data_IF_732894536884
#
_entry.id   IF_732894536884
#
_cell.length_a   1.000
_cell.length_b   1.000
_cell.length_c   1.000
_cell.angle_alpha   90.00
_cell.angle_beta   90.00
_cell.angle_gamma   90.00
#
_symmetry.space_group_name_H-M   'P 1'
#
loop_
_entity.id
_entity.type
_entity.pdbx_description
1 polymer ?
#
# COMPACT_ATOMS: atom_id res chain seq x y z
N UNK A 1 17.43 -42.42 21.10
CA UNK A 1 17.71 -42.77 19.66
C UNK A 1 17.17 -41.65 18.62
N UNK A 2 18.38 -41.05 18.18
CA UNK A 2 17.97 -39.91 16.84
C UNK A 2 17.49 -41.29 15.35
N UNK A 3 16.19 -40.76 15.06
CA UNK A 3 15.62 -41.22 13.95
C UNK A 3 16.18 -40.86 12.84
N UNK A 4 17.57 -40.88 11.80
CA UNK A 4 17.82 -40.58 10.70
C UNK A 4 16.98 -41.31 9.37
N UNK A 5 16.45 -40.12 8.94
CA UNK A 5 15.90 -40.64 7.72
C UNK A 5 17.05 -40.72 6.13
N UNK A 6 18.00 -39.93 6.28
CA UNK A 6 18.94 -40.34 5.08
C UNK A 6 19.80 -38.97 5.15
N UNK A 7 20.54 -39.11 4.03
CA UNK A 7 21.42 -38.02 3.74
C UNK A 7 21.72 -37.12 2.78
N UNK A 8 21.35 -35.56 3.13
CA UNK A 8 21.38 -34.97 1.56
C UNK A 8 22.88 -34.20 1.50
N UNK A 9 23.06 -34.46 0.29
CA UNK A 9 24.83 -33.84 -0.57
C UNK A 9 24.65 -32.44 -1.14
N UNK A 10 25.09 -31.58 -0.77
CA UNK A 10 24.78 -30.37 -1.26
C UNK A 10 26.87 -29.54 -1.65
N UNK A 11 26.35 -28.96 -3.10
CA UNK A 11 27.90 -28.34 -3.23
C UNK A 11 28.25 -27.64 -1.91
N UNK A 12 29.99 -27.70 -1.56
CA UNK A 12 30.44 -26.48 -0.87
C UNK A 12 30.66 -25.60 -1.29
N UNK A 13 29.63 -24.41 -0.64
CA UNK A 13 29.90 -23.03 -0.86
C UNK A 13 30.71 -22.08 -0.36
N UNK A 14 32.00 -21.41 -0.87
CA UNK A 14 32.84 -20.71 0.44
C UNK A 14 32.22 -19.13 0.65
N UNK A 15 31.93 -19.19 1.48
CA UNK A 15 31.32 -17.95 2.09
C UNK A 15 32.39 -16.98 2.48
N UNK A 16 32.69 -15.94 2.01
CA UNK A 16 33.34 -14.64 2.63
C UNK A 16 33.13 -14.24 3.10
N UNK A 17 34.44 -14.09 5.19
CA UNK A 17 33.80 -13.81 6.15
C UNK A 17 33.31 -11.97 5.71
N UNK A 18 32.49 -12.14 6.71
CA UNK A 18 31.28 -10.90 6.88
C UNK A 18 30.39 -10.78 5.80
N UNK A 19 30.19 -11.40 4.53
CA UNK A 19 29.01 -11.25 3.59
C UNK A 19 28.11 -12.69 3.74
N UNK A 20 27.44 -13.05 5.11
CA UNK A 20 26.31 -13.47 5.41
C UNK A 20 25.61 -12.53 5.25
N UNK A 21 24.18 -12.98 5.17
CA UNK A 21 22.99 -12.35 5.57
C UNK A 21 22.09 -13.26 5.62
N UNK A 22 20.96 -12.83 6.12
CA UNK A 22 19.78 -13.35 6.60
C UNK A 22 18.57 -12.87 5.75
N UNK A 23 17.69 -13.32 5.64
CA UNK A 23 16.50 -12.90 5.27
C UNK A 23 15.41 -13.85 5.04
N UNK A 24 14.42 -13.22 5.97
CA UNK A 24 13.07 -14.07 6.17
C UNK A 24 11.51 -13.03 6.47
N UNK A 25 11.35 -14.53 6.94
CA UNK A 25 9.48 -13.68 7.87
C UNK A 25 9.43 -14.28 8.79
N UNK A 26 8.29 -13.72 9.95
CA UNK A 26 7.93 -14.15 10.94
C UNK A 26 6.67 -13.40 10.92
N UNK A 27 5.23 -14.08 11.95
CA UNK A 27 4.17 -14.06 11.97
C UNK A 27 4.09 -13.25 13.68
N UNK A 28 3.97 -11.81 13.10
CA UNK A 28 3.76 -11.07 14.76
C UNK A 28 1.87 -10.95 14.98
N UNK A 29 1.89 -11.04 16.50
CA UNK A 29 0.38 -11.16 16.92
C UNK A 29 -0.60 -9.71 15.91
N UNK A 30 0.59 -8.78 15.79
CA UNK A 30 -0.43 -7.66 15.53
C UNK A 30 -0.68 -7.38 14.26
N UNK A 31 0.48 -7.26 13.15
CA UNK A 31 0.50 -7.28 12.05
C UNK A 31 1.06 -8.20 11.21
N UNK A 32 1.00 -9.31 11.70
CA UNK A 32 0.94 -10.07 10.65
C UNK A 32 2.03 -10.87 10.32
N UNK A 33 2.75 -11.35 9.14
CA UNK A 33 3.60 -11.81 8.66
C UNK A 33 4.56 -10.78 8.31
N UNK A 34 5.79 -9.99 8.98
CA UNK A 34 6.80 -9.05 8.66
C UNK A 34 7.85 -9.73 8.58
N UNK A 35 8.57 -9.03 7.07
CA UNK A 35 10.03 -9.83 6.51
C UNK A 35 10.94 -9.04 7.79
N UNK A 36 12.32 -9.49 8.09
CA UNK A 36 13.51 -9.04 8.37
C UNK A 36 14.29 -9.71 7.05
N UNK A 37 15.61 -8.09 7.50
CA UNK A 37 16.73 -8.60 6.72
C UNK A 37 17.55 -8.10 7.33
N UNK A 38 19.87 -8.64 7.04
CA UNK A 38 20.19 -8.29 8.28
C UNK A 38 21.33 -8.94 8.11
N UNK A 39 22.11 -8.26 8.69
CA UNK A 39 23.92 -9.14 8.33
C UNK A 39 23.73 -10.32 9.18
N UNK A 40 24.27 -11.57 8.87
CA UNK A 40 24.05 -13.14 9.43
C UNK A 40 25.63 -12.96 10.08
N UNK A 41 25.59 -14.03 11.16
CA UNK A 41 26.96 -14.89 12.14
C UNK A 41 26.59 -14.38 13.18
N UNK A 42 27.77 -15.22 13.90
CA UNK A 42 27.88 -14.86 15.24
C UNK A 42 28.32 -13.94 16.13
N UNK A 43 28.85 -12.96 15.03
CA UNK A 43 29.63 -11.52 15.14
C UNK A 43 28.11 -10.74 15.35
N UNK A 44 27.20 -10.85 14.94
CA UNK A 44 26.09 -9.77 14.63
C UNK A 44 24.87 -10.21 15.43
N UNK A 45 24.78 -11.24 16.32
CA UNK A 45 23.94 -11.09 17.77
C UNK A 45 24.03 -10.01 18.26
N UNK A 46 25.34 -9.71 18.30
CA UNK A 46 25.46 -8.53 19.29
C UNK A 46 25.34 -7.22 18.63
N UNK A 47 24.81 -7.06 17.30
CA UNK A 47 24.60 -5.58 16.86
C UNK A 47 23.42 -5.69 16.06
N UNK A 48 22.18 -5.51 16.69
CA UNK A 48 21.02 -5.55 16.15
C UNK A 48 20.90 -4.69 14.54
N UNK A 49 21.84 -5.48 13.62
CA UNK A 49 21.60 -4.64 11.81
C UNK A 49 20.64 -5.73 11.23
N UNK A 50 19.44 -5.04 11.59
CA UNK A 50 18.26 -5.63 11.04
C UNK A 50 17.38 -4.49 10.36
N UNK A 51 16.62 -4.78 9.10
CA UNK A 51 15.55 -4.17 9.01
C UNK A 51 14.13 -5.04 8.88
N UNK A 52 13.24 -4.24 9.09
CA UNK A 52 11.92 -4.74 9.22
C UNK A 52 10.67 -3.97 7.69
N UNK A 53 10.07 -4.76 6.94
CA UNK A 53 8.40 -4.86 6.00
C UNK A 53 7.86 -5.50 6.39
N UNK A 54 7.00 -4.73 6.20
CA UNK A 54 5.80 -5.20 6.06
C UNK A 54 5.06 -5.59 4.55
N UNK A 55 4.88 -6.90 4.58
CA UNK A 55 4.43 -7.63 3.22
C UNK A 55 2.89 -6.85 2.70
N UNK A 56 2.59 -6.55 1.29
CA UNK A 56 3.60 -6.44 0.00
C UNK A 56 4.62 -5.46 0.08
N UNK A 57 5.80 -5.82 -0.57
CA UNK A 57 6.80 -5.77 -0.77
C UNK A 57 6.50 -5.13 -1.89
N UNK A 58 7.48 -4.06 -2.44
CA UNK A 58 7.85 -3.67 -4.17
C UNK A 58 9.53 -3.40 -3.80
N UNK A 59 10.32 -3.17 -5.30
CA UNK A 59 11.43 -2.88 -5.14
C UNK A 59 12.28 -2.00 -4.46
N UNK A 60 11.06 -0.90 -4.32
CA UNK A 60 11.57 0.55 -3.38
C UNK A 60 11.54 -0.09 -2.26
N UNK A 61 10.62 -0.36 -1.65
CA UNK A 61 10.26 -1.19 -0.11
C UNK A 61 11.74 -2.21 -0.07
N UNK A 62 11.82 -2.86 -0.72
CA UNK A 62 13.29 -3.81 -0.44
C UNK A 62 14.68 -3.28 -0.51
N UNK A 63 14.84 -2.20 -1.10
CA UNK A 63 16.08 -1.24 -1.42
C UNK A 63 16.03 -0.51 -0.44
N UNK A 64 15.16 0.24 0.27
CA UNK A 64 14.95 0.68 1.55
C UNK A 64 15.52 0.06 2.37
N UNK A 65 14.49 -1.55 2.51
CA UNK A 65 15.22 -2.08 3.54
C UNK A 65 16.38 -2.59 3.79
N UNK A 66 17.23 -2.92 2.30
CA UNK A 66 18.19 -3.34 2.81
C UNK A 66 19.49 -2.04 2.90
N UNK A 67 18.88 -0.61 2.06
CA UNK A 67 19.83 0.58 2.66
C UNK A 67 19.74 0.92 4.04
N UNK A 68 18.62 0.80 4.51
CA UNK A 68 18.80 0.84 6.10
C UNK A 68 19.32 -0.07 7.27
N UNK A 69 20.38 -1.22 6.65
CA UNK A 69 21.54 -2.04 7.06
C UNK A 69 22.87 -1.45 7.49
N UNK A 70 23.81 -1.87 8.27
CA UNK A 70 25.10 -1.66 7.56
C UNK A 70 25.50 -2.48 7.36
N UNK A 71 24.85 -3.71 6.67
CA UNK A 71 25.59 -4.53 5.66
C UNK A 71 25.75 -3.72 4.55
N UNK A 72 24.81 -3.03 4.37
CA UNK A 72 24.41 -2.60 2.68
C UNK A 72 25.72 -1.27 2.16
N UNK A 73 27.29 -0.86 3.38
CA UNK A 73 28.00 -0.94 3.27
C UNK A 73 29.14 -1.59 2.36
N UNK A 74 28.42 -2.87 2.58
CA UNK A 74 29.63 -4.07 2.11
C UNK A 74 29.43 -4.22 1.04
N UNK A 75 27.50 -4.18 1.00
CA UNK A 75 27.34 -4.49 -1.04
C UNK A 75 27.62 -4.07 -1.92
N UNK A 76 28.00 -2.99 -1.76
CA UNK A 76 28.84 -2.02 -2.64
C UNK A 76 30.32 -2.61 -3.31
N UNK A 77 30.76 -3.07 -3.04
CA UNK A 77 31.99 -3.40 -3.43
C UNK A 77 32.96 -3.03 -1.68
N UNK A 78 34.09 -3.39 -1.55
CA UNK A 78 35.34 -2.76 -1.11
C UNK A 78 36.39 -3.57 -0.55
N UNK A 79 37.74 -2.71 -1.09
CA UNK A 79 38.86 -3.00 -1.33
C UNK A 79 38.57 -4.35 -2.63
N UNK A 80 39.20 -5.91 -2.16
CA UNK A 80 39.51 -6.23 -3.40
C UNK A 80 38.23 -7.20 -3.08
N UNK A 81 37.35 -6.57 -2.89
CA UNK A 81 35.86 -7.76 -2.71
C UNK A 81 35.05 -6.95 -3.92
N UNK A 82 34.45 -7.64 -4.65
CA UNK A 82 33.37 -6.88 -5.79
C UNK A 82 32.24 -6.75 -5.05
N UNK A 83 31.59 -5.66 -6.11
CA UNK A 83 30.35 -5.25 -5.74
C UNK A 83 29.13 -6.64 -6.20
N UNK A 84 28.10 -7.15 -5.00
CA UNK A 84 27.11 -7.93 -5.33
C UNK A 84 26.11 -7.56 -6.44
N UNK A 85 25.39 -8.47 -6.48
CA UNK A 85 23.95 -8.75 -7.76
C UNK A 85 22.87 -7.83 -6.45
N UNK A 86 22.85 -6.72 -6.32
CA UNK A 86 22.12 -5.97 -5.55
C UNK A 86 20.40 -6.03 -5.66
N UNK A 87 20.24 -6.45 -7.30
CA UNK A 87 18.86 -6.90 -7.34
C UNK A 87 18.61 -8.14 -7.44
N UNK A 88 19.32 -8.98 -6.87
CA UNK A 88 18.99 -10.87 -6.54
C UNK A 88 18.46 -10.47 -5.02
N UNK A 89 19.28 -9.45 -4.28
CA UNK A 89 18.71 -9.39 -3.16
C UNK A 89 17.49 -9.05 -3.01
N UNK A 90 16.93 -7.93 -3.75
CA UNK A 90 15.85 -7.49 -3.94
C UNK A 90 14.76 -8.35 -4.47
N UNK A 91 14.97 -9.28 -5.51
CA UNK A 91 13.85 -10.19 -5.95
C UNK A 91 14.03 -11.16 -5.14
N UNK A 92 14.65 -11.62 -3.82
CA UNK A 92 14.50 -12.30 -2.65
C UNK A 92 13.72 -12.13 -1.65
N UNK A 93 13.79 -10.71 -1.07
CA UNK A 93 13.42 -9.94 -0.39
C UNK A 93 11.32 -9.92 -1.09
N UNK A 94 11.38 -9.66 -2.21
CA UNK A 94 9.88 -9.50 -2.84
C UNK A 94 9.60 -11.09 -2.84
N UNK A 95 10.11 -12.20 -3.12
CA UNK A 95 9.74 -13.49 -3.21
C UNK A 95 9.59 -13.88 -1.88
N UNK A 96 10.10 -13.85 -0.70
CA UNK A 96 9.33 -13.66 0.41
C UNK A 96 8.36 -13.03 0.46
N UNK A 97 7.92 -12.18 0.34
CA UNK A 97 7.16 -10.94 0.40
C UNK A 97 5.83 -11.67 0.42
N UNK A 98 5.85 -12.41 -1.40
CA UNK A 98 4.92 -13.11 -2.37
C UNK A 98 4.71 -14.40 -1.34
N UNK A 99 5.65 -15.06 -1.14
CA UNK A 99 5.44 -16.54 -0.33
C UNK A 99 4.99 -15.73 0.98
N UNK A 100 4.76 -14.74 1.62
CA UNK A 100 3.95 -14.45 3.08
C UNK A 100 2.59 -14.18 2.84
N UNK A 101 2.12 -13.59 1.57
CA UNK A 101 0.78 -13.41 0.79
C UNK A 101 0.22 -14.80 0.58
N UNK A 102 0.42 -15.70 -0.16
CA UNK A 102 -0.17 -16.30 -1.06
C UNK A 102 -0.35 -18.25 -0.43
N UNK A 103 0.83 -17.55 0.62
CA UNK A 103 0.84 -19.16 1.57
C UNK A 103 0.46 -19.07 2.70
N UNK A 104 -0.36 -18.74 3.82
CA UNK A 104 -1.03 -18.70 5.14
C UNK A 104 -0.71 -19.81 5.44
N UNK A 105 -0.44 -21.10 5.23
CA UNK A 105 -0.04 -22.19 5.95
C UNK A 105 1.35 -22.00 6.09
N UNK A 106 2.43 -21.16 5.76
CA UNK A 106 3.96 -20.60 6.60
C UNK A 106 3.51 -19.45 7.77
N UNK A 107 4.20 -20.09 8.64
CA UNK A 107 4.11 -18.92 9.55
C UNK A 107 5.25 -18.18 9.92
N UNK A 108 6.51 -19.38 9.83
CA UNK A 108 8.05 -18.40 9.70
C UNK A 108 8.26 -19.08 8.40
N UNK A 109 9.35 -18.03 7.81
CA UNK A 109 10.47 -18.59 6.59
C UNK A 109 11.70 -17.65 7.08
N UNK A 110 12.95 -18.13 7.08
CA UNK A 110 13.88 -18.16 7.60
C UNK A 110 14.80 -18.73 6.63
N UNK A 111 16.11 -17.59 5.84
CA UNK A 111 17.18 -18.19 4.96
C UNK A 111 18.34 -17.90 5.77
N UNK A 112 19.24 -19.05 6.02
CA UNK A 112 20.12 -18.11 6.85
C UNK A 112 21.07 -18.98 6.65
N UNK A 113 22.71 -19.11 6.32
CA UNK A 113 22.98 -17.89 5.52
C UNK A 113 22.22 -17.73 3.86
N UNK A 114 21.44 -16.43 3.87
CA UNK A 114 21.70 -15.99 2.44
C UNK A 114 22.86 -15.46 2.04
N UNK A 115 23.70 -15.89 0.76
CA UNK A 115 25.24 -15.37 0.41
C UNK A 115 24.79 -14.66 -1.10
N UNK A 116 25.32 -13.43 -1.24
CA UNK A 116 25.30 -12.53 -2.35
C UNK A 116 26.33 -12.51 -2.90
N UNK A 117 26.51 -12.44 -4.26
CA UNK A 117 27.88 -12.73 -5.10
C UNK A 117 27.37 -11.59 -6.33
N UNK A 118 28.37 -11.37 -7.38
CA UNK A 118 28.46 -10.53 -8.27
C UNK A 118 27.81 -11.08 -9.63
N UNK A 119 26.87 -12.77 -9.22
CA UNK A 119 26.05 -13.31 -10.27
C UNK A 119 24.57 -13.04 -9.61
N UNK A 120 24.40 -12.78 -8.14
CA UNK A 120 23.16 -13.51 -7.94
C UNK A 120 23.08 -13.56 -6.66
N UNK A 121 22.21 -14.37 -5.69
CA UNK A 121 22.26 -14.93 -4.51
C UNK A 121 22.20 -16.22 -4.69
N UNK A 122 23.22 -16.94 -3.40
CA UNK A 122 22.47 -18.14 -2.82
C UNK A 122 21.83 -18.62 -1.33
N UNK A 123 20.94 -19.40 -1.36
CA UNK A 123 20.34 -19.38 -0.42
C UNK A 123 21.26 -20.70 0.26
N UNK A 124 21.75 -20.98 1.79
CA UNK A 124 22.70 -22.16 1.82
C UNK A 124 21.57 -23.02 2.86
N UNK A 125 21.16 -22.51 3.59
CA UNK A 125 19.73 -23.31 4.45
C UNK A 125 18.61 -22.04 4.53
N UNK A 126 17.45 -23.13 4.69
CA UNK A 126 16.48 -21.96 4.65
C UNK A 126 15.45 -23.72 5.57
N UNK A 127 14.48 -22.27 6.52
CA UNK A 127 13.84 -23.55 7.41
C UNK A 127 12.09 -22.71 7.12
N UNK A 128 11.39 -23.34 7.51
CA UNK A 128 9.70 -22.92 7.28
C UNK A 128 9.29 -23.84 8.56
N UNK A 129 8.39 -23.17 9.13
CA UNK A 129 7.44 -23.58 10.13
C UNK A 129 5.97 -23.69 9.76
N UNK A 130 5.15 -24.21 9.84
CA UNK A 130 3.66 -24.41 8.96
C UNK A 130 2.63 -23.88 9.84
N UNK A 131 1.91 -23.48 9.95
CA UNK A 131 1.01 -23.69 11.21
C UNK A 131 -0.71 -23.64 9.98
N UNK A 132 -2.03 -23.66 10.98
CA UNK A 132 -3.15 -23.53 10.02
C UNK A 132 -3.26 -21.95 9.60
N UNK A 133 -4.14 -21.78 8.67
CA UNK A 133 -3.93 -20.96 7.82
C UNK A 133 -5.16 -19.99 8.87
N UNK A 134 -5.98 -20.48 9.05
CA UNK A 134 -6.87 -19.77 10.24
C UNK A 134 -6.21 -18.92 11.37
N UNK A 135 -5.02 -19.58 11.78
CA UNK A 135 -4.64 -18.78 12.81
C UNK A 135 -3.80 -17.92 12.85
N UNK A 136 -3.24 -17.77 11.85
CA UNK A 136 -2.59 -16.76 11.22
C UNK A 136 -2.92 -15.61 11.12
N UNK A 137 -2.59 -14.35 12.05
CA UNK A 137 -2.68 -13.13 11.84
C UNK A 137 -2.31 -12.14 10.65
N UNK A 138 -3.45 -12.06 9.90
CA UNK A 138 -3.57 -11.51 8.37
C UNK A 138 -2.51 -10.49 8.12
N UNK A 139 -2.63 -9.86 6.95
CA UNK A 139 -1.85 -8.82 6.44
C UNK A 139 -2.37 -7.89 7.30
N UNK A 140 -1.12 -6.56 7.48
CA UNK A 140 -1.58 -5.32 7.85
C UNK A 140 -1.68 -4.55 6.85
N UNK A 141 -1.28 -5.03 5.58
CA UNK A 141 -1.30 -3.77 4.51
C UNK A 141 -1.85 -5.01 3.36
N UNK A 142 -2.97 -4.78 2.94
CA UNK A 142 -3.09 -5.79 1.56
C UNK A 142 -3.01 -5.66 0.19
N UNK A 143 -2.28 -6.66 -0.39
CA UNK A 143 -2.33 -6.43 -1.77
C UNK A 143 -2.82 -5.36 -2.62
N UNK A 144 -2.44 -5.00 -3.86
CA UNK A 144 -3.14 -3.92 -4.58
C UNK A 144 -4.32 -4.61 -4.95
N UNK A 145 -5.54 -3.94 -4.86
CA UNK A 145 -6.83 -4.61 -5.09
C UNK A 145 -7.00 -4.42 -6.47
N UNK A 146 -6.01 -5.10 -7.84
CA UNK A 146 -6.15 -4.86 -9.13
C UNK A 146 -7.78 -5.12 -9.87
N UNK A 147 -8.62 -6.09 -8.99
CA UNK A 147 -10.18 -6.32 -9.52
C UNK A 147 -11.15 -4.79 -9.40
N UNK A 148 -10.40 -3.66 -8.91
CA UNK A 148 -11.15 -2.09 -8.63
C UNK A 148 -10.81 -1.76 -9.90
N UNK A 149 -9.45 -2.27 -10.73
CA UNK A 149 -9.55 -1.52 -11.75
C UNK A 149 -10.90 -1.12 -13.05
N UNK A 150 -11.40 -0.26 -13.40
CA UNK A 150 -12.44 -0.34 -14.46
C UNK A 150 -12.28 0.90 -15.29
N UNK A 151 -12.39 0.71 -16.70
CA UNK A 151 -12.86 1.54 -17.65
C UNK A 151 -14.05 1.80 -17.72
N UNK A 152 -14.24 3.38 -17.62
CA UNK A 152 -15.78 3.79 -16.75
C UNK A 152 -15.91 5.12 -18.31
N UNK A 153 -16.99 5.11 -18.68
CA UNK A 153 -17.60 6.18 -19.81
C UNK A 153 -18.69 7.12 -19.10
N UNK A 154 -18.21 8.31 -18.92
CA UNK A 154 -19.36 9.44 -17.84
C UNK A 154 -20.17 9.52 -19.00
N UNK A 155 -21.45 10.10 -18.30
CA UNK A 155 -22.46 10.45 -19.02
C UNK A 155 -22.41 11.51 -19.95
N UNK A 156 -21.63 12.33 -19.79
CA UNK A 156 -20.96 13.34 -21.24
C UNK A 156 -20.16 12.49 -22.23
N UNK A 157 -19.79 11.51 -22.04
CA UNK A 157 -19.15 10.85 -22.69
C UNK A 157 -17.37 10.46 -22.80
N UNK A 158 -17.14 11.30 -21.72
CA UNK A 158 -15.57 11.25 -21.21
C UNK A 158 -15.16 9.71 -20.43
N UNK A 159 -14.47 9.23 -21.35
CA UNK A 159 -13.52 8.05 -21.06
C UNK A 159 -12.52 8.06 -20.39
N UNK A 160 -12.95 7.18 -18.85
CA UNK A 160 -12.24 7.70 -17.71
C UNK A 160 -11.42 5.71 -16.95
N UNK A 161 -10.13 5.83 -16.91
CA UNK A 161 -9.77 4.92 -16.75
C UNK A 161 -9.23 4.45 -15.11
N UNK A 162 -10.13 3.97 -14.14
CA UNK A 162 -10.11 4.75 -12.38
C UNK A 162 -9.62 3.10 -11.91
N UNK A 163 -8.58 3.57 -10.96
CA UNK A 163 -7.72 2.28 -10.41
C UNK A 163 -7.26 2.32 -9.14
N UNK A 164 -7.37 1.85 -8.12
CA UNK A 164 -6.41 2.08 -7.02
C UNK A 164 -5.35 3.02 -6.86
N UNK A 165 -4.83 3.67 -5.81
CA UNK A 165 -3.73 4.56 -5.91
C UNK A 165 -2.82 3.61 -5.71
N UNK A 166 -1.49 3.92 -5.88
CA UNK A 166 -0.08 3.12 -5.87
C UNK A 166 0.86 4.47 -4.87
N UNK A 167 1.66 3.71 -3.78
CA UNK A 167 2.77 4.64 -3.77
C UNK A 167 3.52 5.46 -4.56
N UNK A 168 3.98 5.33 -5.99
CA UNK A 168 4.48 5.84 -6.87
C UNK A 168 3.50 7.23 -7.97
N UNK A 169 2.13 6.41 -7.52
CA UNK A 169 1.38 8.31 -7.72
C UNK A 169 1.52 9.54 -6.86
N UNK A 170 2.54 9.71 -6.68
CA UNK A 170 2.50 11.27 -5.55
C UNK A 170 2.63 11.86 -6.71
N UNK A 171 3.92 11.95 -7.51
CA UNK A 171 3.72 13.09 -8.73
C UNK A 171 2.52 13.13 -9.39
N UNK A 172 1.74 12.01 -10.18
CA UNK A 172 0.61 12.53 -10.73
C UNK A 172 -0.45 12.78 -9.74
N UNK A 173 -0.56 12.68 -8.65
CA UNK A 173 -1.69 13.45 -7.71
C UNK A 173 -1.55 14.77 -7.67
N UNK A 174 0.10 15.07 -7.13
CA UNK A 174 0.48 16.45 -6.99
C UNK A 174 0.18 17.16 -8.42
N UNK A 175 0.03 17.00 -9.50
CA UNK A 175 0.02 17.24 -10.74
C UNK A 175 -1.49 17.62 -11.00
N UNK A 176 -2.36 16.89 -10.45
CA UNK A 176 -3.75 16.76 -10.48
C UNK A 176 -4.36 17.87 -9.27
N UNK A 177 -3.55 18.14 -8.31
CA UNK A 177 -4.42 19.01 -7.23
C UNK A 177 -3.42 20.44 -7.82
N UNK A 178 -2.65 20.73 -8.39
CA UNK A 178 -2.26 21.72 -8.88
C UNK A 178 -3.24 22.45 -9.87
N UNK A 179 -3.86 21.78 -10.20
CA UNK A 179 -5.22 21.93 -11.68
C UNK A 179 -6.61 21.74 -10.89
N UNK A 180 -6.39 21.57 -9.46
CA UNK A 180 -7.81 22.06 -9.06
C UNK A 180 -7.69 23.20 -8.45
N UNK A 181 -9.26 23.71 -8.12
CA UNK A 181 -9.51 25.34 -8.23
C UNK A 181 -8.86 25.78 -6.78
N UNK A 182 -8.85 26.60 -6.06
CA UNK A 182 -8.38 26.88 -4.75
C UNK A 182 -9.71 26.75 -3.67
N UNK A 183 -11.02 27.32 -4.65
CA UNK A 183 -12.00 26.50 -4.01
C UNK A 183 -12.15 25.41 -3.45
N UNK A 184 -12.08 24.37 -4.53
CA UNK A 184 -12.28 22.87 -4.20
C UNK A 184 -11.52 22.33 -3.29
N UNK A 185 -9.96 23.17 -3.87
CA UNK A 185 -8.97 22.60 -2.59
C UNK A 185 -9.37 23.27 -0.76
N UNK A 186 -9.96 24.20 -0.88
CA UNK A 186 -10.63 24.57 0.07
C UNK A 186 -11.53 23.95 0.37
N UNK A 187 -12.56 23.11 -0.15
CA UNK A 187 -13.79 22.48 0.23
C UNK A 187 -12.86 21.27 0.63
N UNK A 188 -12.47 20.46 -0.19
CA UNK A 188 -11.63 19.08 0.21
C UNK A 188 -10.50 19.37 1.31
N UNK A 189 -10.35 20.02 1.73
CA UNK A 189 -9.30 19.61 2.78
C UNK A 189 -10.02 20.46 4.25
N UNK A 190 -10.92 21.18 4.18
CA UNK A 190 -11.70 21.82 5.01
C UNK A 190 -11.06 23.21 5.78
N UNK A 191 -9.57 23.64 4.89
CA UNK A 191 -8.48 24.29 5.52
C UNK A 191 -7.79 25.64 4.26
N UNK A 192 -7.54 26.80 4.53
CA UNK A 192 -7.30 27.63 3.56
C UNK A 192 -5.68 27.11 3.03
N UNK A 193 -5.73 26.38 2.19
CA UNK A 193 -4.68 25.32 1.50
C UNK A 193 -4.84 25.75 0.30
N UNK A 194 -3.43 26.56 -0.47
CA UNK A 194 -2.87 27.05 -1.88
C UNK A 194 -2.45 25.75 -2.43
N UNK A 195 -1.52 24.94 -1.72
CA UNK A 195 -0.65 24.22 -2.25
C UNK A 195 -0.43 22.85 -2.00
N UNK A 196 -0.83 21.51 -2.41
CA UNK A 196 -0.62 19.94 -1.87
C UNK A 196 0.23 19.64 -1.57
N UNK A 197 1.57 19.82 -0.15
CA UNK A 197 2.72 19.46 -0.31
C UNK A 197 3.01 17.63 -0.10
N UNK A 198 4.35 17.35 0.17
CA UNK A 198 4.25 15.94 0.41
C UNK A 198 3.88 15.56 2.00
N UNK A 199 3.57 16.15 2.56
CA UNK A 199 3.28 15.57 4.07
C UNK A 199 1.26 15.07 4.14
N UNK A 200 0.89 15.77 3.16
CA UNK A 200 -0.77 15.65 2.22
C UNK A 200 -0.63 14.37 0.91
N UNK A 201 0.41 14.31 0.22
CA UNK A 201 -0.23 13.36 -0.60
C UNK A 201 0.44 12.01 -0.17
N UNK A 202 1.47 12.04 0.96
CA UNK A 202 1.62 10.58 1.17
C UNK A 202 0.35 9.79 2.05
N UNK A 203 -0.47 10.36 2.59
CA UNK A 203 -1.26 9.73 3.63
C UNK A 203 -2.56 9.10 2.17
N UNK A 204 -2.53 9.96 0.71
CA UNK A 204 -3.39 9.95 0.02
C UNK A 204 -2.67 8.66 -1.29
N UNK A 205 -1.53 8.12 -0.66
CA UNK A 205 -0.84 7.87 -1.88
C UNK A 205 -0.64 5.99 -0.93
N UNK A 206 0.17 5.99 0.20
CA UNK A 206 0.50 5.11 1.05
C UNK A 206 -0.68 4.76 1.81
N UNK A 207 -1.30 3.64 1.27
CA UNK A 207 -2.77 3.33 1.70
C UNK A 207 -2.71 2.04 1.83
N UNK A 208 -3.79 1.20 3.33
CA UNK A 208 -3.26 0.03 3.34
C UNK A 208 -4.24 -0.99 2.66
N UNK A 209 -5.15 -0.33 1.61
CA UNK A 209 -6.35 -1.15 0.80
C UNK A 209 -7.18 -1.97 1.96
N UNK A 210 -7.34 -1.88 3.25
CA UNK A 210 -7.90 -2.77 4.27
C UNK A 210 -9.09 -1.52 4.68
N UNK A 211 -8.77 -0.19 5.06
CA UNK A 211 -9.56 1.01 5.80
C UNK A 211 -9.36 1.82 4.70
N UNK A 212 -8.14 2.20 4.50
CA UNK A 212 -8.45 3.32 3.85
C UNK A 212 -7.94 2.73 1.90
N UNK A 213 -8.77 3.65 1.13
CA UNK A 213 -8.26 3.52 -0.10
C UNK A 213 -8.72 5.00 -1.51
N UNK A 214 -7.28 4.97 -1.74
CA UNK A 214 -7.84 5.98 -2.67
C UNK A 214 -7.82 5.58 -4.51
N UNK A 215 -9.58 6.09 -5.21
CA UNK A 215 -9.24 5.86 -6.73
C UNK A 215 -8.79 7.00 -7.27
N UNK A 216 -7.94 6.64 -8.38
CA UNK A 216 -7.30 7.78 -9.28
C UNK A 216 -7.90 7.19 -10.53
N UNK A 217 -8.55 8.52 -11.17
CA UNK A 217 -9.60 8.93 -12.47
C UNK A 217 -8.57 9.23 -13.52
N UNK A 218 -8.73 8.53 -14.63
CA UNK A 218 -7.47 8.80 -15.31
C UNK A 218 -7.73 9.16 -17.28
N UNK A 219 -8.06 10.03 -17.51
CA UNK A 219 -8.65 10.34 -18.65
C UNK A 219 -7.00 10.49 -19.79
N UNK A 220 -7.22 9.26 -20.45
CA UNK A 220 -5.88 8.82 -21.14
C UNK A 220 -4.38 9.02 -19.77
N UNK A 221 -3.21 9.12 -20.38
CA UNK A 221 -2.02 9.28 -19.24
C UNK A 221 -2.44 10.20 -18.61
N UNK A 222 -3.20 11.32 -18.37
CA UNK A 222 -3.60 12.26 -16.96
C UNK A 222 -4.72 12.16 -16.10
N UNK A 223 -4.07 12.24 -14.75
CA UNK A 223 -5.00 12.36 -13.73
C UNK A 223 -5.94 13.29 -13.75
N UNK A 224 -7.42 13.00 -13.71
CA UNK A 224 -8.13 13.85 -13.48
C UNK A 224 -9.09 14.01 -12.19
N UNK A 225 -9.02 13.12 -11.58
CA UNK A 225 -9.78 13.41 -10.14
C UNK A 225 -9.20 12.36 -9.12
N UNK A 226 -9.55 12.82 -7.92
CA UNK A 226 -9.15 11.81 -6.84
C UNK A 226 -10.11 10.98 -5.67
N UNK A 227 -10.61 9.65 -5.39
CA UNK A 227 -11.61 9.98 -4.56
C UNK A 227 -11.41 8.33 -3.18
N UNK A 228 -11.09 9.46 -2.01
CA UNK A 228 -10.39 8.50 -1.24
C UNK A 228 -11.48 8.46 -0.07
N UNK A 229 -11.78 7.03 0.14
CA UNK A 229 -12.61 6.53 1.19
C UNK A 229 -11.57 5.84 2.51
N UNK A 230 -12.25 6.19 3.36
CA UNK A 230 -11.49 5.76 4.82
C UNK A 230 -12.55 5.12 5.88
N UNK A 231 -12.63 3.51 6.03
CA UNK A 231 -13.12 2.95 7.10
C UNK A 231 -12.92 3.70 8.61
N UNK A 232 -13.76 3.48 9.26
CA UNK A 232 -13.72 2.85 10.46
C UNK A 232 -13.03 1.56 10.94
N UNK A 233 -12.53 0.76 12.20
CA UNK A 233 -11.98 -0.38 12.47
C UNK A 233 -13.02 -1.65 11.76
N UNK A 234 -14.59 -0.92 12.11
CA UNK A 234 -15.63 -1.86 12.46
C UNK A 234 -16.11 -2.29 10.93
N UNK A 235 -15.91 -0.91 10.23
CA UNK A 235 -16.67 -0.65 8.84
C UNK A 235 -18.11 -0.41 8.68
N UNK A 236 -18.59 -0.28 9.91
CA UNK A 236 -19.96 0.45 10.06
C UNK A 236 -20.38 2.07 9.18
N UNK A 237 -18.82 2.40 9.28
CA UNK A 237 -18.81 4.15 8.27
C UNK A 237 -17.41 4.19 7.61
N UNK A 238 -17.42 4.66 6.75
CA UNK A 238 -16.65 5.44 6.32
C UNK A 238 -16.76 6.75 5.44
N UNK A 239 -15.78 7.13 5.50
CA UNK A 239 -15.62 8.80 4.92
C UNK A 239 -15.26 8.92 3.56
N UNK A 240 -15.93 9.81 2.41
CA UNK A 240 -15.34 10.19 1.52
C UNK A 240 -15.21 10.93 1.13
N UNK A 241 -13.37 11.64 0.08
CA UNK A 241 -13.21 13.02 -0.11
C UNK A 241 -12.71 12.71 -1.58
N UNK A 242 -13.52 13.60 -1.64
CA UNK A 242 -13.27 13.79 -3.52
C UNK A 242 -12.67 15.17 -4.24
N UNK A 243 -11.49 14.84 -4.94
CA UNK A 243 -11.72 16.12 -5.61
C UNK A 243 -10.86 15.91 -7.37
N UNK A 244 -11.95 16.42 -8.02
CA UNK A 244 -11.74 16.68 -9.68
C UNK A 244 -11.18 17.77 -10.19
N UNK A 245 -10.19 17.94 -11.18
CA UNK A 245 -9.83 19.08 -12.14
C UNK A 245 -10.78 19.93 -12.39
N UNK A 246 -10.31 21.33 -12.62
CA UNK A 246 -10.89 22.37 -12.61
C UNK A 246 -11.55 22.35 -14.15
N UNK A 247 -11.12 21.57 -15.27
CA UNK A 247 -11.44 21.11 -16.62
C UNK A 247 -12.29 20.33 -17.01
N UNK A 248 -12.27 19.23 -15.95
CA UNK A 248 -13.61 18.30 -15.48
C UNK A 248 -14.71 18.45 -14.92
N UNK A 249 -14.72 19.26 -14.30
CA UNK A 249 -16.11 20.18 -13.68
C UNK A 249 -17.27 19.64 -14.79
N UNK A 250 -18.43 19.46 -14.18
CA UNK A 250 -19.63 19.36 -15.10
C UNK A 250 -19.83 18.41 -16.22
N UNK A 251 -18.95 17.40 -16.27
CA UNK A 251 -18.71 15.94 -17.08
C UNK A 251 -19.04 15.23 -17.08
N UNK A 252 -19.35 15.04 -15.41
CA UNK A 252 -20.12 13.72 -15.01
C UNK A 252 -18.88 12.82 -14.36
N UNK A 253 -17.61 13.44 -13.96
CA UNK A 253 -16.41 12.54 -12.91
C UNK A 253 -16.87 12.63 -11.85
N UNK A 254 -17.23 12.97 -11.14
CA UNK A 254 -17.69 13.33 -10.03
C UNK A 254 -18.89 11.91 -9.79
N UNK A 255 -19.81 12.21 -10.46
CA UNK A 255 -20.74 11.10 -10.52
C UNK A 255 -20.26 9.36 -10.78
N UNK A 256 -19.34 9.63 -11.68
CA UNK A 256 -19.04 8.30 -12.21
C UNK A 256 -18.10 7.44 -10.74
N UNK A 257 -16.77 8.44 -10.21
CA UNK A 257 -16.17 8.00 -9.33
C UNK A 257 -17.00 7.59 -7.94
N UNK A 258 -18.19 8.37 -7.44
CA UNK A 258 -19.06 7.92 -6.35
C UNK A 258 -19.37 6.77 -6.58
N UNK A 259 -20.30 6.48 -7.42
CA UNK A 259 -21.18 5.10 -8.07
C UNK A 259 -19.88 4.13 -8.39
N UNK A 260 -19.02 4.33 -8.67
CA UNK A 260 -17.15 3.26 -8.60
C UNK A 260 -17.19 3.22 -6.91
N UNK A 261 -16.79 4.20 -5.75
CA UNK A 261 -17.00 4.14 -4.32
C UNK A 261 -18.14 3.25 -3.86
N UNK A 262 -19.35 3.59 -4.46
CA UNK A 262 -20.32 3.07 -3.63
C UNK A 262 -20.33 1.48 -3.77
N UNK A 263 -20.07 0.61 -5.01
CA UNK A 263 -19.75 -0.43 -5.65
C UNK A 263 -18.94 -1.28 -4.78
N UNK A 264 -17.55 -0.58 -4.49
CA UNK A 264 -16.72 -0.78 -3.41
C UNK A 264 -17.04 -1.27 -2.04
N UNK A 265 -17.56 -0.22 -1.46
CA UNK A 265 -18.04 0.28 -0.31
C UNK A 265 -19.44 -1.26 0.03
N UNK A 266 -19.74 -1.29 -0.65
CA UNK A 266 -20.97 -2.42 -0.67
C UNK A 266 -20.11 -3.72 -1.06
N UNK A 267 -19.13 -4.45 -1.33
CA UNK A 267 -18.11 -5.61 -1.99
C UNK A 267 -17.57 -5.86 -0.55
N UNK A 268 -17.24 -4.56 -0.05
CA UNK A 268 -16.33 -4.57 1.15
C UNK A 268 -17.51 -4.81 2.49
N UNK A 269 -18.67 -4.60 2.39
CA UNK A 269 -19.75 -4.81 3.08
C UNK A 269 -19.82 -3.81 4.43
N UNK A 270 -19.05 -2.45 3.69
CA UNK A 270 -19.05 -0.90 4.23
C UNK A 270 -20.45 0.05 4.80
N UNK A 271 -21.47 -0.20 6.20
CA UNK A 271 -22.41 0.09 6.11
C UNK A 271 -23.21 1.71 5.89
N UNK A 272 -22.38 2.52 6.25
CA UNK A 272 -22.67 3.64 5.86
C UNK A 272 -21.56 4.83 5.33
N UNK A 273 -21.87 5.31 3.96
CA UNK A 273 -20.92 5.94 3.57
C UNK A 273 -20.68 7.72 3.98
N UNK A 274 -20.29 8.58 4.22
CA UNK A 274 -20.16 10.04 4.65
C UNK A 274 -19.23 10.61 4.04
N UNK A 275 -19.49 12.09 4.01
CA UNK A 275 -18.89 13.21 3.29
C UNK A 275 -18.85 14.51 4.39
N UNK A 276 -18.01 14.86 4.68
CA UNK A 276 -17.96 16.13 5.54
C UNK A 276 -18.03 17.99 4.43
N UNK A 277 -19.22 18.53 4.26
CA UNK A 277 -18.84 18.97 3.02
C UNK A 277 -19.48 20.76 3.55
N UNK A 278 -18.88 21.44 3.65
CA UNK A 278 -19.08 23.06 3.46
C UNK A 278 -20.31 23.16 2.60
N UNK A 279 -21.12 24.16 3.20
CA UNK A 279 -22.38 24.35 3.07
C UNK A 279 -22.54 25.35 1.55
N UNK A 280 -21.29 26.04 1.41
CA UNK A 280 -21.44 26.94 0.64
C UNK A 280 -21.11 25.79 -0.57
N UNK A 281 -20.34 24.61 -0.67
CA UNK A 281 -20.03 23.91 -1.93
C UNK A 281 -21.42 23.37 -2.20
N UNK A 282 -22.50 23.91 -2.89
CA UNK A 282 -23.43 23.40 -3.59
C UNK A 282 -23.52 22.29 -4.22
N UNK A 283 -22.65 22.72 -5.56
CA UNK A 283 -22.59 21.52 -6.40
C UNK A 283 -22.33 19.99 -6.00
N UNK A 284 -21.06 20.25 -4.74
CA UNK A 284 -21.17 18.60 -4.32
C UNK A 284 -22.53 18.24 -3.76
N UNK A 285 -23.43 18.87 -3.03
CA UNK A 285 -24.42 18.83 -2.09
C UNK A 285 -25.15 18.38 -2.92
N UNK A 286 -26.07 19.00 -4.41
CA UNK A 286 -26.41 18.61 -5.62
C UNK A 286 -26.51 17.19 -6.05
N UNK A 287 -25.45 17.14 -5.91
CA UNK A 287 -24.58 15.66 -7.04
C UNK A 287 -24.81 14.89 -5.54
N UNK A 288 -24.48 15.01 -4.69
CA UNK A 288 -24.65 13.57 -3.28
C UNK A 288 -26.30 13.36 -3.17
N UNK A 289 -26.59 14.22 -3.32
CA UNK A 289 -28.55 14.50 -2.91
C UNK A 289 -28.71 13.55 -4.29
N UNK A 290 -28.32 13.67 -5.78
CA UNK A 290 -28.62 13.18 -6.40
C UNK A 290 -28.42 11.48 -6.74
N UNK A 291 -27.00 11.17 -6.27
CA UNK A 291 -26.52 10.18 -5.98
C UNK A 291 -27.38 8.83 -4.97
N UNK A 292 -27.98 10.02 -3.78
CA UNK A 292 -29.09 9.25 -2.85
C UNK A 292 -28.54 9.40 -1.37
N UNK A 293 -27.81 10.53 -1.28
CA UNK A 293 -27.36 10.49 -0.06
C UNK A 293 -28.51 11.82 0.86
N UNK A 294 -28.67 11.55 2.14
CA UNK A 294 -29.26 12.15 2.75
C UNK A 294 -28.41 13.58 3.79
N UNK A 295 -28.95 14.37 3.65
CA UNK A 295 -27.95 15.45 4.45
C UNK A 295 -28.65 15.90 6.10
N UNK A 296 -27.83 15.81 6.99
CA UNK A 296 -27.85 15.98 8.02
C UNK A 296 -26.83 17.09 8.63
N UNK A 297 -27.31 18.19 9.65
CA UNK A 297 -26.51 18.82 10.21
C UNK A 297 -25.31 18.50 11.07
N UNK A 298 -23.67 19.35 10.80
CA UNK A 298 -22.39 18.61 11.43
C UNK A 298 -22.38 19.60 12.60
N UNK A 299 -23.32 18.92 13.81
CA UNK A 299 -23.31 19.43 14.73
C UNK A 299 -23.24 20.67 14.93
N UNK A 300 -22.69 21.73 16.10
CA UNK A 300 -23.03 22.96 16.23
C UNK A 300 -22.55 23.68 15.20
N UNK A 301 -21.40 23.60 14.54
CA UNK A 301 -21.02 24.10 13.53
C UNK A 301 -21.64 24.51 12.48
N UNK A 302 -22.39 25.67 12.45
CA UNK A 302 -23.41 26.57 11.31
C UNK A 302 -22.57 26.18 10.05
N UNK A 303 -21.50 26.16 9.38
CA UNK A 303 -20.75 25.97 8.23
C UNK A 303 -20.38 24.78 7.79
N UNK A 304 -20.81 23.86 8.20
CA UNK A 304 -21.11 22.10 7.33
C UNK A 304 -21.63 21.51 7.51
N UNK A 305 -22.04 20.67 6.68
CA UNK A 305 -23.29 19.58 7.00
C UNK A 305 -22.55 18.20 6.17
N UNK A 306 -22.73 16.89 7.18
CA UNK A 306 -22.79 16.01 7.00
C UNK A 306 -23.69 15.18 5.86
N UNK A 307 -22.84 14.68 4.78
CA UNK A 307 -23.96 13.99 3.56
C UNK A 307 -23.98 12.40 4.18
N UNK A 308 -24.94 11.56 4.31
CA UNK A 308 -24.32 10.35 4.32
C UNK A 308 -25.30 9.47 3.44
N UNK A 309 -25.18 8.04 3.10
CA UNK A 309 -25.79 6.99 2.26
C UNK A 309 -25.41 6.07 2.92
N UNK A 310 -26.50 5.13 3.54
CA UNK A 310 -26.59 3.66 3.82
C UNK A 310 -26.19 2.97 2.70
N UNK A 311 -25.29 1.98 2.47
CA UNK A 311 -25.03 1.33 1.58
C UNK A 311 -25.64 -0.19 1.72
N UNK A 312 -26.72 -0.24 0.69
CA UNK A 312 -27.89 -1.05 0.70
C UNK A 312 -27.12 -2.48 0.31
N UNK A 313 -27.54 -3.89 0.71
CA UNK A 313 -26.58 -4.91 0.86
C UNK A 313 -26.93 -5.30 -0.44
#
# INVERSE_FOLDING_TARGET
>A
DAHIDGFEVQPAIPIQPGMEMFAGFATDATFGPMLAFGAGGKAVELVHDRALGLPPLDDGLALAMISNTHIARLLGGYRDVPAVDLQAIVRVLNALSQIAIDHPGIAEMDINPLVPTARGVLAVDARARICDPADRTGLAILPYPSEWEADVTTRSGVALHVRPVRPDDEAALAAMFAAVSLEDLRFRFLTGVSTVGHDRLVPMTQVDYRRTINFLAFAGEELVASAMLASDPDGERAELALAVRADFKGKGVSWTLVEHVMRYARAKGIGTVESVESRDNQAAIALEREAGFEIAPNGDCGSEVIVRRRVAA
#
